data_IF_796786856747
#
_entry.id   IF_796786856747
#
_cell.length_a   1.000
_cell.length_b   1.000
_cell.length_c   1.000
_cell.angle_alpha   90.00
_cell.angle_beta   90.00
_cell.angle_gamma   90.00
#
_symmetry.space_group_name_H-M   'P 1'
#
loop_
_entity.id
_entity.type
_entity.pdbx_description
1 polymer ?
#
# COMPACT_ATOMS: atom_id res chain seq x y z
N UNK A 1 -8.87 4.85 19.70
CA UNK A 1 -8.06 3.64 19.46
C UNK A 1 -7.30 3.75 18.12
N UNK A 2 -6.04 3.96 18.16
CA UNK A 2 -5.52 3.64 16.21
C UNK A 2 -5.05 1.91 16.40
N UNK A 3 -5.20 1.53 15.04
CA UNK A 3 -4.66 0.07 15.35
C UNK A 3 -3.68 0.76 14.32
N UNK A 4 -2.54 -0.70 14.74
CA UNK A 4 -1.49 -0.69 13.81
C UNK A 4 -1.43 -1.15 12.12
N UNK A 5 -1.12 -0.63 11.57
CA UNK A 5 -1.41 -1.10 10.07
C UNK A 5 -0.82 -2.29 10.03
N UNK A 6 0.37 -3.01 10.31
CA UNK A 6 0.40 -4.56 10.74
C UNK A 6 -0.68 -5.15 11.18
N UNK A 7 -0.91 -4.73 12.24
CA UNK A 7 -2.40 -5.37 13.23
C UNK A 7 -3.60 -5.32 11.85
N UNK A 8 -3.63 -4.62 11.10
CA UNK A 8 -5.00 -4.27 10.42
C UNK A 8 -4.80 -5.08 9.42
N UNK A 9 -3.80 -5.69 8.79
CA UNK A 9 -3.83 -6.42 7.44
C UNK A 9 -3.67 -8.17 8.64
N UNK A 10 -3.05 -8.17 9.27
CA UNK A 10 -2.79 -9.60 9.59
C UNK A 10 -4.55 -9.91 9.86
N UNK A 11 -5.57 -8.97 10.66
CA UNK A 11 -7.32 -9.46 11.09
C UNK A 11 -7.86 -9.55 9.68
N UNK A 12 -7.02 -8.97 8.39
CA UNK A 12 -7.88 -9.02 7.29
C UNK A 12 -7.84 -10.35 6.45
N UNK A 13 -6.40 -10.81 7.00
CA UNK A 13 -5.88 -12.06 6.92
C UNK A 13 -6.75 -13.63 7.90
N UNK A 14 -6.99 -12.71 8.65
CA UNK A 14 -7.79 -13.97 9.74
C UNK A 14 -8.86 -14.00 9.29
N UNK A 15 -9.64 -12.96 8.82
CA UNK A 15 -10.92 -13.10 8.03
C UNK A 15 -10.60 -13.74 7.25
N UNK A 16 -9.73 -14.62 6.28
CA UNK A 16 -10.10 -15.01 5.11
C UNK A 16 -10.65 -14.26 3.85
N UNK A 17 -10.44 -12.80 4.44
CA UNK A 17 -10.80 -12.08 2.66
C UNK A 17 -10.18 -12.31 1.72
N UNK A 18 -8.90 -12.22 1.83
CA UNK A 18 -7.85 -12.05 0.57
C UNK A 18 -7.98 -13.40 -0.59
N UNK A 19 -8.68 -13.87 -0.57
CA UNK A 19 -9.38 -14.87 -1.80
C UNK A 19 -10.45 -14.28 -2.25
N UNK A 20 -11.27 -13.54 -1.77
CA UNK A 20 -12.36 -13.01 -2.03
C UNK A 20 -12.11 -11.09 -2.34
N UNK A 21 -11.23 -10.78 -2.07
CA UNK A 21 -11.11 -9.23 -2.28
C UNK A 21 -10.78 -9.30 -3.30
N UNK A 22 -11.46 -8.18 -4.28
CA UNK A 22 -11.42 -7.99 -5.80
C UNK A 22 -11.09 -6.44 -5.64
N UNK A 23 -11.57 -5.20 -4.51
CA UNK A 23 -10.88 -3.94 -4.68
C UNK A 23 -10.44 -3.53 -3.57
N UNK A 24 -9.36 -2.48 -3.04
CA UNK A 24 -9.01 -2.56 -1.72
C UNK A 24 -8.52 -0.52 -2.21
N UNK A 25 -9.56 -0.11 -1.14
CA UNK A 25 -8.83 1.56 -1.12
C UNK A 25 -8.31 1.63 0.54
N UNK A 26 -7.28 2.36 0.73
CA UNK A 26 -6.61 3.14 1.70
C UNK A 26 -6.18 4.44 1.40
N UNK A 27 -6.76 5.04 2.78
CA UNK A 27 -6.96 6.63 2.58
C UNK A 27 -6.19 7.01 4.01
N UNK A 28 -5.07 7.17 3.75
CA UNK A 28 -4.29 8.08 5.10
C UNK A 28 -4.16 9.28 5.85
N UNK A 29 -4.67 9.44 7.30
CA UNK A 29 -5.18 10.76 7.61
C UNK A 29 -3.69 11.63 7.83
N UNK A 30 -2.72 11.18 8.48
CA UNK A 30 -1.44 11.50 8.65
C UNK A 30 -0.26 10.69 8.26
N UNK A 31 1.07 11.37 7.60
CA UNK A 31 1.89 10.96 6.98
C UNK A 31 3.06 10.10 7.74
N UNK A 32 1.60 8.97 8.34
CA UNK A 32 2.54 7.60 9.67
C UNK A 32 2.00 6.69 8.12
N UNK A 33 2.83 6.24 7.61
CA UNK A 33 3.58 4.85 7.78
C UNK A 33 3.86 4.12 7.40
N UNK A 34 5.08 3.18 7.26
CA UNK A 34 5.80 2.37 6.49
C UNK A 34 5.10 1.32 5.95
N UNK A 35 5.04 1.54 4.69
CA UNK A 35 4.34 0.13 4.04
C UNK A 35 4.79 -1.01 4.00
N UNK A 36 4.99 -1.56 5.28
CA UNK A 36 5.82 -2.42 5.81
C UNK A 36 5.32 -4.24 4.96
N UNK A 37 6.22 -5.08 5.06
CA UNK A 37 6.61 -6.20 4.51
C UNK A 37 5.17 -7.13 4.95
N UNK A 38 4.08 -6.63 5.93
CA UNK A 38 2.84 -7.75 6.03
C UNK A 38 2.12 -7.18 5.43
N UNK A 39 2.06 -5.54 4.33
CA UNK A 39 1.37 -5.16 3.73
C UNK A 39 1.19 -5.52 2.03
N UNK A 40 3.03 -6.09 1.49
CA UNK A 40 3.18 -6.53 0.57
C UNK A 40 2.68 -8.04 0.87
N UNK A 41 2.80 -8.41 1.75
CA UNK A 41 2.37 -9.67 2.11
C UNK A 41 1.11 -10.46 1.66
N UNK A 42 0.38 -9.46 2.30
CA UNK A 42 -1.36 -9.01 2.36
C UNK A 42 -1.86 -9.42 0.73
N UNK A 43 -1.03 -7.92 0.01
CA UNK A 43 -1.53 -7.98 -1.32
C UNK A 43 -1.53 -8.94 -1.74
N UNK A 44 0.34 -9.97 -2.12
CA UNK A 44 0.44 -11.25 -2.85
C UNK A 44 -0.86 -12.63 -2.53
N UNK A 45 -0.67 -12.58 -1.12
CA UNK A 45 -2.23 -13.34 -0.75
C UNK A 45 -3.47 -13.20 -1.68
N UNK A 46 -3.60 -11.88 -2.31
CA UNK A 46 -4.66 -11.41 -2.72
C UNK A 46 -5.28 -12.04 -4.14
N UNK A 47 -5.31 -13.36 -4.62
CA UNK A 47 -5.15 -13.56 -5.63
C UNK A 47 -6.52 -13.18 -6.71
N UNK A 48 -7.50 -12.88 -6.32
CA UNK A 48 -8.64 -11.90 -6.88
C UNK A 48 -8.59 -10.31 -6.78
N UNK A 49 -7.71 -9.88 -6.01
CA UNK A 49 -7.57 -7.85 -6.19
C UNK A 49 -7.55 -7.70 -7.68
N UNK A 50 -8.37 -7.07 -8.40
CA UNK A 50 -8.36 -6.21 -9.60
C UNK A 50 -8.16 -5.05 -9.40
N UNK A 51 -8.76 -4.23 -8.07
CA UNK A 51 -8.33 -2.60 -7.92
C UNK A 51 -7.74 -2.06 -6.67
N UNK A 52 -6.75 -1.49 -6.62
CA UNK A 52 -6.10 -1.12 -5.92
C UNK A 52 -5.73 0.46 -5.85
N UNK A 53 -6.24 1.05 -5.04
CA UNK A 53 -6.25 2.39 -4.76
C UNK A 53 -5.53 2.95 -3.38
N UNK A 54 -4.54 4.03 -3.34
CA UNK A 54 -3.21 4.29 -2.13
C UNK A 54 -3.39 5.63 -1.96
N UNK A 55 -4.16 6.35 -0.76
CA UNK A 55 -3.87 7.93 -1.05
C UNK A 55 -3.48 8.43 0.15
N UNK A 56 -2.59 9.43 0.15
CA UNK A 56 -1.50 10.14 1.05
C UNK A 56 -0.47 9.22 1.23
N UNK A 57 -0.18 8.61 0.47
CA UNK A 57 1.19 8.14 0.80
C UNK A 57 2.43 8.57 1.03
N UNK A 58 3.51 8.68 1.64
CA UNK A 58 4.70 9.72 1.13
C UNK A 58 5.71 8.99 0.51
N UNK A 59 6.56 9.64 -0.49
CA UNK A 59 6.98 9.25 -1.48
C UNK A 59 8.44 8.35 -0.74
N UNK A 60 8.66 8.14 0.56
CA UNK A 60 9.35 7.48 0.89
C UNK A 60 8.86 6.21 1.30
N UNK A 61 7.87 6.02 2.04
CA UNK A 61 6.86 4.74 2.32
C UNK A 61 6.35 3.63 1.28
N UNK A 62 6.25 4.47 -0.70
CA UNK A 62 5.92 4.02 -1.53
C UNK A 62 6.92 2.88 -2.05
N UNK A 63 8.37 3.18 -1.98
CA UNK A 63 9.55 2.64 -2.71
C UNK A 63 9.53 0.70 -2.29
N UNK A 64 9.66 0.70 -0.95
CA UNK A 64 9.42 -0.84 -0.90
C UNK A 64 8.49 -1.43 -1.56
N UNK A 65 6.98 -1.24 -1.25
CA UNK A 65 6.23 -1.69 -2.77
C UNK A 65 6.50 -1.81 -3.74
N UNK A 66 7.15 -0.94 -4.68
CA UNK A 66 7.68 -0.49 -6.03
C UNK A 66 8.32 -1.28 -6.35
N UNK A 67 9.31 -1.47 -5.18
CA UNK A 67 10.25 -2.63 -5.23
C UNK A 67 9.79 -4.18 -6.12
N UNK A 68 8.72 -4.35 -4.54
CA UNK A 68 8.25 -5.84 -4.98
C UNK A 68 7.65 -6.04 -5.92
N UNK A 69 6.60 -5.02 -6.69
CA UNK A 69 6.26 -5.07 -7.94
C UNK A 69 7.19 -4.98 -9.48
N UNK A 70 8.20 -5.06 -9.18
CA UNK A 70 9.56 -5.03 -10.16
C UNK A 70 9.79 -6.67 -10.50
N UNK A 71 9.45 -7.50 -9.20
CA UNK A 71 9.71 -9.31 -9.31
C UNK A 71 8.16 -9.99 -9.39
N UNK A 72 7.78 -9.28 -8.76
CA UNK A 72 6.40 -10.07 -8.14
C UNK A 72 4.68 -9.00 -7.80
N UNK A 73 4.77 -8.42 -9.01
CA UNK A 73 3.76 -7.72 -9.17
C UNK A 73 2.07 -8.75 -9.24
N UNK A 74 1.13 -8.62 -8.15
CA UNK A 74 -0.29 -9.16 -8.32
C UNK A 74 -0.37 -9.07 -10.20
N UNK A 75 -0.21 -10.74 -10.55
CA UNK A 75 -1.44 -10.53 -12.01
C UNK A 75 -2.54 -10.22 -12.22
N UNK A 76 -3.65 -10.37 -11.03
CA UNK A 76 -4.64 -10.30 -11.01
C UNK A 76 -5.04 -8.29 -10.97
N UNK A 77 -4.33 -7.47 -10.95
CA UNK A 77 -4.32 -6.17 -10.64
C UNK A 77 -4.55 -5.76 -12.24
N UNK A 78 -5.81 -5.40 -12.49
CA UNK A 78 -6.00 -3.97 -13.37
C UNK A 78 -6.28 -2.97 -13.81
N UNK A 79 -6.21 -2.39 -12.12
CA UNK A 79 -6.21 -0.77 -12.20
C UNK A 79 -5.49 -0.15 -10.26
N UNK A 80 -4.49 0.45 -11.30
CA UNK A 80 -3.88 0.77 -9.53
C UNK A 80 -3.73 2.25 -9.77
N UNK A 81 -3.83 2.99 -8.88
CA UNK A 81 -4.29 4.29 -8.47
C UNK A 81 -3.38 4.74 -6.69
N UNK A 82 -2.40 5.35 -6.51
CA UNK A 82 -1.60 6.22 -6.03
C UNK A 82 -1.55 7.29 -6.02
N UNK A 83 -1.89 8.07 -4.92
CA UNK A 83 -1.35 9.41 -4.93
C UNK A 83 -0.67 9.54 -3.52
N UNK A 84 0.53 10.39 -4.07
CA UNK A 84 1.99 10.17 -3.45
C UNK A 84 2.07 11.74 -2.79
N UNK A 85 1.81 11.93 -1.46
CA UNK A 85 2.57 13.46 -0.56
C UNK A 85 4.11 13.48 -0.19
N UNK A 86 4.20 14.39 -0.40
CA UNK A 86 5.53 14.84 0.85
C UNK A 86 6.80 14.17 -0.28
N UNK A 87 6.64 14.45 -1.48
CA UNK A 87 7.89 14.75 -2.58
C UNK A 87 8.78 15.67 -2.26
N UNK A 88 9.67 15.86 -2.00
CA UNK A 88 10.20 17.02 -1.83
C UNK A 88 10.71 17.41 -2.89
N UNK A 89 10.68 18.65 -3.83
CA UNK A 89 11.30 19.17 -4.72
C UNK A 89 13.20 19.86 -4.44
N UNK A 90 13.89 19.24 -5.22
CA UNK A 90 15.44 19.59 -4.70
C UNK A 90 15.54 21.09 -5.04
N UNK A 91 14.90 22.49 -5.02
CA UNK A 91 15.21 23.45 -5.08
C UNK A 91 14.27 24.20 -3.99
N UNK A 92 14.49 23.84 -2.89
CA UNK A 92 14.21 24.77 -1.53
C UNK A 92 15.83 25.05 -0.79
N UNK A 93 16.80 24.36 -1.43
CA UNK A 93 18.32 24.63 -0.80
C UNK A 93 18.90 26.12 -1.34
N UNK A 94 18.16 27.00 -2.21
CA UNK A 94 19.26 28.09 -2.29
C UNK A 94 18.33 29.79 -1.74
N UNK A 95 18.29 29.80 -0.29
CA UNK A 95 18.16 31.40 0.20
C UNK A 95 19.00 30.91 1.77
#
# INVERSE_FOLDING_TARGET
>A
MRIENDVLFDHLLACKINDHLIALRLEWILPIQDLDFTFISFLQSCKKLKYLELFNIPAGDIDPLMESWLENRPESLKKVVIDISDIQDEDDSQA
#
